data_IF_552278937592
#
_entry.id   IF_552278937592
#
_cell.length_a   1.000
_cell.length_b   1.000
_cell.length_c   1.000
_cell.angle_alpha   90.00
_cell.angle_beta   90.00
_cell.angle_gamma   90.00
#
_symmetry.space_group_name_H-M   'P 1'
#
loop_
_entity.id
_entity.type
_entity.pdbx_description
1 polymer ?
#
# COMPACT_ATOMS: atom_id res chain seq x y z
N UNK A 1 -16.16 -10.15 16.27
CA UNK A 1 -15.93 -9.40 14.49
C UNK A 1 -15.07 -10.67 13.81
N UNK A 2 -14.01 -10.92 14.55
CA UNK A 2 -13.09 -12.12 14.13
C UNK A 2 -13.81 -13.49 13.93
N UNK A 3 -14.95 -14.03 14.54
CA UNK A 3 -15.55 -15.35 14.76
C UNK A 3 -16.68 -15.27 13.32
N UNK A 4 -17.10 -13.87 12.72
CA UNK A 4 -17.59 -13.59 11.70
C UNK A 4 -17.22 -13.97 10.25
N UNK A 5 -15.73 -13.26 10.53
CA UNK A 5 -15.30 -13.55 9.08
C UNK A 5 -14.60 -14.99 9.17
N UNK A 6 -14.84 -15.93 9.96
CA UNK A 6 -14.22 -16.87 9.58
C UNK A 6 -15.08 -17.71 9.04
N UNK A 7 -16.24 -17.79 9.09
CA UNK A 7 -17.45 -18.39 8.74
C UNK A 7 -17.83 -17.77 7.32
N UNK A 8 -17.42 -16.74 6.81
CA UNK A 8 -17.13 -16.06 5.86
C UNK A 8 -16.42 -16.34 4.80
N UNK A 9 -15.21 -16.54 4.86
CA UNK A 9 -13.96 -17.36 4.22
C UNK A 9 -14.71 -18.66 3.93
N UNK A 10 -14.97 -19.36 4.87
CA UNK A 10 -15.60 -20.96 4.89
C UNK A 10 -16.15 -21.17 3.54
N UNK A 11 -17.49 -20.81 3.62
CA UNK A 11 -18.19 -20.13 2.98
C UNK A 11 -18.20 -19.99 1.11
N UNK A 12 -17.10 -18.99 1.32
CA UNK A 12 -16.72 -18.57 -0.13
C UNK A 12 -15.44 -19.66 -0.53
N UNK A 13 -14.65 -20.19 0.47
CA UNK A 13 -14.37 -21.22 -0.31
C UNK A 13 -15.23 -22.22 -0.69
N UNK A 14 -16.23 -22.53 -0.45
CA UNK A 14 -17.22 -23.48 -0.98
C UNK A 14 -17.67 -23.13 -2.18
N UNK A 15 -17.29 -21.99 -2.33
CA UNK A 15 -18.00 -21.56 -4.10
C UNK A 15 -19.20 -20.10 -3.59
N UNK A 16 -19.54 -19.92 -2.58
CA UNK A 16 -20.62 -18.75 -1.72
C UNK A 16 -19.85 -17.43 -2.55
N UNK A 17 -20.60 -17.15 -3.55
CA UNK A 17 -20.18 -15.78 -4.35
C UNK A 17 -20.62 -14.52 -3.50
N UNK A 18 -21.65 -14.96 -2.59
CA UNK A 18 -22.12 -13.37 -1.48
C UNK A 18 -21.49 -13.48 -0.45
N UNK A 19 -20.84 -14.40 0.02
CA UNK A 19 -19.79 -14.83 1.26
C UNK A 19 -18.57 -13.95 0.90
N UNK A 20 -17.68 -14.03 -0.61
CA UNK A 20 -16.74 -13.78 -1.31
C UNK A 20 -17.05 -12.15 -0.94
N UNK A 21 -18.47 -11.66 -1.64
CA UNK A 21 -19.06 -10.20 -1.92
C UNK A 21 -18.56 -9.28 -0.24
N UNK A 22 -19.02 -10.04 0.66
CA UNK A 22 -18.95 -9.37 2.16
C UNK A 22 -17.22 -9.38 2.71
N UNK A 23 -16.81 -10.28 2.28
CA UNK A 23 -14.92 -10.05 2.46
C UNK A 23 -14.61 -9.24 1.68
N UNK A 24 -14.99 -8.89 0.23
CA UNK A 24 -14.41 -7.81 0.22
C UNK A 24 -15.51 -6.39 0.40
N UNK A 25 -16.01 -6.21 0.40
CA UNK A 25 -16.65 -4.92 1.20
C UNK A 25 -16.26 -4.84 2.55
N UNK A 26 -15.57 -5.73 3.29
CA UNK A 26 -14.87 -5.59 4.87
C UNK A 26 -13.66 -5.07 4.41
N UNK A 27 -13.14 -5.59 3.46
CA UNK A 27 -11.73 -5.69 3.61
C UNK A 27 -10.92 -4.39 2.39
N UNK A 28 -11.88 -4.08 1.36
CA UNK A 28 -11.63 -3.64 0.31
C UNK A 28 -11.32 -1.74 0.59
N UNK A 29 -11.62 -1.17 1.68
CA UNK A 29 -11.24 0.35 2.30
C UNK A 29 -9.86 -0.13 2.35
N UNK A 30 -9.19 -1.27 3.03
CA UNK A 30 -7.99 -1.03 4.00
C UNK A 30 -6.99 -1.67 2.94
N UNK A 31 -7.35 -2.27 1.68
CA UNK A 31 -6.50 -2.61 0.10
C UNK A 31 -5.93 -1.21 0.34
N UNK A 32 -7.20 -0.61 -0.20
CA UNK A 32 -6.71 0.79 -1.21
C UNK A 32 -6.11 1.77 -0.14
N UNK A 33 -6.02 1.72 0.80
CA UNK A 33 -5.07 2.74 2.11
C UNK A 33 -4.07 2.31 1.69
N UNK A 34 -3.98 0.47 1.92
CA UNK A 34 -2.21 0.53 1.83
C UNK A 34 -1.60 0.85 0.48
N UNK A 35 -2.18 0.57 -0.62
CA UNK A 35 -2.29 0.64 -2.70
C UNK A 35 -2.11 2.05 -2.18
N UNK A 36 -2.64 2.99 -1.72
CA UNK A 36 -2.47 4.68 -2.06
C UNK A 36 -1.25 4.73 -1.38
N UNK A 37 -0.56 4.41 -0.09
CA UNK A 37 0.56 4.64 0.70
C UNK A 37 1.36 4.40 -0.23
N UNK A 38 1.30 3.16 -1.15
CA UNK A 38 2.67 2.62 -1.52
C UNK A 38 2.72 3.46 -3.01
N UNK A 39 1.53 3.55 -3.70
CA UNK A 39 1.60 3.87 -5.20
C UNK A 39 1.39 5.75 -5.11
N UNK A 40 0.77 6.30 -4.28
CA UNK A 40 0.64 8.00 -4.02
C UNK A 40 -0.06 8.02 -5.49
N UNK A 41 -0.80 7.36 -5.53
CA UNK A 41 -2.17 7.62 -6.62
C UNK A 41 -3.19 6.94 -6.92
N UNK A 42 -4.46 7.16 -6.66
CA UNK A 42 -5.61 6.65 -6.74
C UNK A 42 -6.05 5.59 -7.77
N UNK A 43 -5.52 5.63 -9.09
CA UNK A 43 -6.14 5.18 -9.88
C UNK A 43 -5.25 3.52 -9.94
N UNK A 44 -4.38 3.46 -9.38
CA UNK A 44 -3.50 2.80 -9.19
C UNK A 44 -3.74 2.30 -8.00
N UNK A 45 -4.26 2.70 -7.35
CA UNK A 45 -4.87 2.13 -5.93
C UNK A 45 -5.94 1.36 -6.10
N UNK A 46 -6.98 1.96 -6.90
CA UNK A 46 -7.77 1.08 -7.47
C UNK A 46 -7.64 0.43 -8.44
N UNK A 47 -6.82 -0.05 -9.24
CA UNK A 47 -6.32 -1.54 -9.89
C UNK A 47 -5.97 -2.05 -8.96
N UNK A 48 -5.06 -1.68 -7.80
CA UNK A 48 -4.32 -2.86 -6.92
C UNK A 48 -5.64 -3.32 -5.75
N UNK A 49 -6.42 -2.81 -5.71
CA UNK A 49 -7.75 -3.11 -4.73
C UNK A 49 -8.33 -4.27 -5.67
N UNK A 50 -9.01 -3.96 -7.46
CA UNK A 50 -9.42 -4.48 -8.28
C UNK A 50 -8.42 -5.71 -8.49
N UNK A 51 -7.20 -5.85 -9.02
CA UNK A 51 -6.17 -7.38 -8.84
C UNK A 51 -5.97 -7.77 -7.67
N UNK A 52 -5.94 -7.41 -6.53
CA UNK A 52 -6.14 -8.05 -5.20
C UNK A 52 -6.87 -9.24 -4.96
N UNK A 53 -8.71 -8.24 -5.67
CA UNK A 53 -9.52 -9.16 -4.96
C UNK A 53 -9.47 -10.44 -6.16
N UNK A 54 -9.73 -10.11 -7.50
CA UNK A 54 -9.21 -10.94 -8.49
C UNK A 54 -8.63 -12.21 -7.92
N UNK A 55 -7.07 -11.96 -7.20
CA UNK A 55 -6.63 -12.98 -7.09
C UNK A 55 -6.49 -13.66 -6.07
N UNK A 56 -7.00 -13.03 -4.40
CA UNK A 56 -7.82 -13.70 -3.82
C UNK A 56 -8.84 -14.59 -4.02
N UNK A 57 -9.66 -14.23 -5.21
CA UNK A 57 -10.78 -15.36 -5.36
C UNK A 57 -10.26 -16.52 -6.11
N UNK A 58 -9.05 -16.36 -6.78
CA UNK A 58 -8.64 -17.68 -7.81
C UNK A 58 -7.72 -18.31 -6.67
N UNK A 59 -7.32 -17.63 -5.89
CA UNK A 59 -6.64 -18.78 -4.70
C UNK A 59 -7.07 -18.95 -3.60
N UNK A 60 -8.47 -18.31 -3.21
CA UNK A 60 -9.17 -18.72 -1.91
C UNK A 60 -8.92 -20.12 -1.49
N UNK A 61 -9.18 -20.97 -2.45
CA UNK A 61 -8.97 -22.28 -1.90
C UNK A 61 -7.59 -22.84 -1.20
N UNK A 62 -6.38 -21.83 -1.19
CA UNK A 62 -5.06 -21.99 -1.22
C UNK A 62 -5.03 -21.31 0.04
N UNK A 63 -6.18 -20.51 0.85
CA UNK A 63 -6.08 -19.78 1.96
C UNK A 63 -6.23 -20.51 3.09
N UNK A 64 -5.09 -21.14 3.83
CA UNK A 64 -4.77 -22.18 5.09
C UNK A 64 -4.93 -21.53 6.45
N UNK A 65 -5.42 -20.27 6.74
CA UNK A 65 -5.40 -19.44 7.95
C UNK A 65 -3.93 -19.12 8.77
N UNK A 66 -3.17 -19.34 8.06
CA UNK A 66 -1.78 -19.41 8.87
C UNK A 66 -1.89 -18.12 9.13
N UNK A 67 -1.89 -17.21 8.47
CA UNK A 67 -2.23 -15.42 8.82
C UNK A 67 -3.57 -15.12 8.98
N UNK A 68 -3.72 -14.05 9.40
CA UNK A 68 -5.19 -13.10 8.97
C UNK A 68 -5.53 -13.28 7.75
N UNK A 69 -6.74 -13.42 7.49
CA UNK A 69 -7.10 -12.87 6.02
C UNK A 69 -6.85 -11.80 5.36
N UNK A 70 -6.55 -10.18 6.35
CA UNK A 70 -6.17 -9.46 6.14
C UNK A 70 -4.37 -9.43 5.97
N UNK A 71 -3.64 -9.84 6.50
CA UNK A 71 -2.46 -10.22 6.16
C UNK A 71 -2.30 -10.96 4.76
N UNK A 72 -2.89 -12.01 4.89
CA UNK A 72 -2.50 -12.55 3.50
C UNK A 72 -3.74 -11.54 2.34
N UNK A 73 -4.42 -10.69 2.31
CA UNK A 73 -4.48 -10.08 1.51
C UNK A 73 -3.91 -8.78 0.81
N UNK A 74 -2.99 -8.28 2.14
CA UNK A 74 -1.62 -7.12 1.83
C UNK A 74 -0.58 -8.24 1.44
N UNK A 75 -0.31 -8.62 1.63
CA UNK A 75 1.04 -9.85 0.48
C UNK A 75 0.55 -9.86 -0.61
N UNK A 76 -1.07 -9.90 -0.70
CA UNK A 76 -1.34 -10.07 -2.30
C UNK A 76 -0.95 -8.56 -3.24
N UNK A 77 -1.54 -7.58 -2.08
CA UNK A 77 -1.52 -6.30 -2.45
C UNK A 77 -0.54 -5.55 -2.26
N UNK A 78 0.68 -5.70 -1.92
CA UNK A 78 1.51 -4.81 -1.67
C UNK A 78 2.69 -5.79 -3.30
N UNK A 79 2.05 -6.98 -3.52
CA UNK A 79 3.41 -7.46 -4.52
C UNK A 79 3.04 -6.98 -5.86
N UNK A 80 1.70 -6.64 -6.00
CA UNK A 80 1.01 -6.08 -7.36
C UNK A 80 1.79 -4.49 -6.82
N UNK A 81 1.46 -3.96 -5.70
CA UNK A 81 1.95 -2.41 -5.81
C UNK A 81 2.84 -2.40 -6.16
N UNK A 82 3.93 -3.19 -5.68
CA UNK A 82 5.84 -3.37 -6.27
C UNK A 82 6.13 -3.22 -7.32
N UNK A 83 5.38 -4.28 -8.04
CA UNK A 83 5.27 -4.25 -9.46
C UNK A 83 4.57 -3.30 -10.53
N UNK A 84 3.90 -2.72 -10.21
CA UNK A 84 3.14 -1.36 -10.53
C UNK A 84 4.07 -0.08 -10.48
N UNK A 85 5.02 -0.31 -9.42
CA UNK A 85 5.59 0.58 -9.29
C UNK A 85 7.07 0.21 -10.15
N UNK A 86 7.19 -0.61 -9.90
CA UNK A 86 8.53 -1.11 -10.62
C UNK A 86 8.55 -0.91 -12.43
N UNK A 87 6.90 -1.35 -12.94
CA UNK A 87 6.63 -1.08 -13.98
C UNK A 87 7.03 0.25 -14.36
N UNK A 88 6.24 1.34 -13.84
CA UNK A 88 6.55 3.09 -13.75
C UNK A 88 7.53 3.43 -14.22
N UNK A 89 8.59 3.00 -13.29
CA UNK A 89 10.27 3.60 -13.32
C UNK A 89 10.71 3.52 -14.33
N UNK A 90 11.09 2.17 -15.08
CA UNK A 90 10.75 1.10 -15.94
C UNK A 90 10.97 2.24 -17.27
N UNK A 91 9.26 2.78 -17.45
CA UNK A 91 8.52 3.56 -18.52
C UNK A 91 8.93 4.76 -18.06
N UNK A 92 9.37 5.58 -17.67
CA UNK A 92 10.25 6.56 -16.98
C UNK A 92 11.66 6.82 -17.25
N UNK A 93 12.18 5.70 -17.02
CA UNK A 93 13.63 5.52 -17.67
C UNK A 93 13.97 5.20 -18.74
N UNK A 94 12.82 4.73 -19.47
CA UNK A 94 13.05 4.63 -21.30
C UNK A 94 12.27 5.85 -21.84
N UNK A 95 11.75 6.42 -21.08
CA UNK A 95 11.22 7.86 -21.81
C UNK A 95 12.66 9.36 -21.62
N UNK A 96 13.11 8.87 -20.39
CA UNK A 96 14.13 9.69 -20.41
C UNK A 96 15.25 9.61 -21.15
N UNK A 97 15.78 8.08 -21.86
CA UNK A 97 16.41 8.19 -22.82
C UNK A 97 16.06 8.09 -23.81
N UNK A 98 14.73 8.14 -24.70
CA UNK A 98 14.06 8.29 -25.51
C UNK A 98 13.60 9.28 -25.79
N UNK A 99 14.60 10.83 -26.51
CA UNK A 99 13.20 11.77 -26.90
C UNK A 99 12.86 12.65 -25.78
N UNK A 100 13.07 14.25 -25.87
CA UNK A 100 12.39 15.25 -25.04
C UNK A 100 11.26 15.52 -25.41
N UNK A 101 10.57 15.14 -26.13
CA UNK A 101 9.27 15.65 -27.05
C UNK A 101 7.98 15.30 -26.33
N UNK A 102 7.51 14.28 -24.87
CA UNK A 102 6.18 14.15 -24.98
C UNK A 102 6.07 14.43 -23.25
N UNK A 103 6.38 15.26 -22.86
CA UNK A 103 6.09 15.86 -21.18
C UNK A 103 4.51 15.79 -21.17
N UNK A 104 3.68 14.66 -21.36
CA UNK A 104 2.40 14.70 -20.77
C UNK A 104 2.50 14.45 -19.32
N UNK A 105 2.11 15.89 -18.64
CA UNK A 105 1.70 15.83 -16.86
C UNK A 105 0.75 15.51 -16.73
N UNK A 106 0.73 14.64 -16.14
CA UNK A 106 -0.19 13.43 -15.24
C UNK A 106 -0.40 14.38 -14.12
N UNK A 107 -1.07 15.85 -13.84
CA UNK A 107 -0.62 16.10 -12.53
C UNK A 107 -2.16 15.22 -11.77
N UNK A 108 -1.41 15.06 -10.68
CA UNK A 108 -1.94 14.49 -9.40
C UNK A 108 -3.13 15.55 -9.31
N UNK A 109 -4.08 15.35 -9.38
CA UNK A 109 -5.29 16.16 -8.97
C UNK A 109 -5.62 15.71 -7.08
N UNK A 110 -5.70 17.12 -6.66
CA UNK A 110 -5.39 17.16 -5.21
C UNK A 110 -6.86 16.23 -4.60
N UNK A 111 -7.19 15.08 -4.01
CA UNK A 111 -8.47 14.77 -3.34
C UNK A 111 -8.89 15.59 -2.47
N UNK A 112 -9.86 16.08 -2.90
CA UNK A 112 -10.88 17.16 -1.80
C UNK A 112 -11.51 16.14 -0.51
N UNK A 113 -11.02 17.04 0.37
CA UNK A 113 -11.93 16.62 1.17
C UNK A 113 -11.76 17.67 2.36
N UNK A 114 -12.79 18.14 3.30
CA UNK A 114 -14.07 19.11 3.98
C UNK A 114 -13.27 19.54 5.01
N UNK A 115 -13.05 20.92 5.36
CA UNK A 115 -13.39 21.96 6.36
C UNK A 115 -12.62 22.94 6.27
N UNK A 116 -12.40 24.66 6.45
CA UNK A 116 -11.31 25.20 5.78
C UNK A 116 -10.13 26.00 6.48
N UNK A 117 -10.42 25.52 7.62
CA UNK A 117 -9.04 26.02 8.50
C UNK A 117 -8.09 25.04 9.08
N UNK A 118 -8.84 23.70 9.81
CA UNK A 118 -7.97 22.64 10.27
C UNK A 118 -7.57 21.72 8.99
N UNK A 119 -8.19 22.00 7.56
CA UNK A 119 -7.55 20.90 6.60
C UNK A 119 -6.58 21.47 5.55
N UNK A 120 -6.41 22.65 5.84
CA UNK A 120 -5.33 23.10 4.88
C UNK A 120 -3.84 22.87 5.31
N UNK A 121 -4.06 23.08 7.08
CA UNK A 121 -3.04 22.07 7.86
C UNK A 121 -2.62 20.85 7.79
N UNK A 122 -4.06 19.80 7.57
CA UNK A 122 -3.90 18.84 7.32
C UNK A 122 -3.57 18.41 6.07
N UNK A 123 -3.82 18.91 5.49
CA UNK A 123 -3.95 19.21 3.75
C UNK A 123 -1.98 19.26 3.57
N UNK A 124 -1.34 20.02 4.27
CA UNK A 124 -0.18 20.28 3.80
C UNK A 124 0.85 18.82 4.64
N UNK A 125 0.52 19.20 5.59
CA UNK A 125 1.00 17.61 6.64
C UNK A 125 1.20 16.35 5.11
N UNK A 126 0.12 16.25 5.50
CA UNK A 126 -0.54 14.73 4.64
C UNK A 126 0.53 15.05 2.88
N UNK A 127 0.42 15.91 2.44
CA UNK A 127 1.65 16.28 1.23
C UNK A 127 2.99 16.21 1.32
N UNK A 128 3.40 16.43 2.78
CA UNK A 128 4.97 16.19 3.19
C UNK A 128 4.93 15.05 3.34
N UNK A 129 4.26 14.65 4.29
CA UNK A 129 4.87 12.92 4.26
C UNK A 129 4.33 12.01 3.35
N UNK A 130 3.32 12.61 2.00
CA UNK A 130 3.21 11.84 0.75
C UNK A 130 4.68 12.43 -0.28
N UNK A 131 5.17 13.11 0.15
CA UNK A 131 6.64 14.05 -0.50
C UNK A 131 7.31 12.51 0.23
N UNK A 132 7.86 12.71 1.36
CA UNK A 132 8.72 11.77 2.16
C UNK A 132 8.64 10.38 1.88
N UNK A 133 7.45 9.79 2.09
CA UNK A 133 7.06 8.51 1.81
C UNK A 133 7.66 8.25 -0.36
N UNK A 134 7.93 9.25 -0.78
CA UNK A 134 8.30 9.41 -1.98
C UNK A 134 9.80 9.04 -2.55
N UNK A 135 10.48 9.54 -1.78
CA UNK A 135 11.83 9.47 -0.87
C UNK A 135 12.20 8.36 -0.99
N UNK A 136 11.68 7.46 -0.18
CA UNK A 136 11.72 6.14 0.07
C UNK A 136 11.92 5.12 -1.33
N UNK A 137 13.02 4.47 -1.15
CA UNK A 137 12.64 2.98 -2.29
C UNK A 137 11.27 2.15 -2.14
N UNK A 138 10.86 1.41 -3.32
CA UNK A 138 9.81 0.61 -3.06
C UNK A 138 9.67 -0.10 -2.15
N UNK A 139 10.90 -0.91 -1.93
CA UNK A 139 11.01 -1.75 -0.53
C UNK A 139 11.09 -1.39 0.67
N UNK A 140 11.56 -0.19 0.74
CA UNK A 140 11.33 0.61 1.57
C UNK A 140 10.40 1.10 2.25
N UNK A 141 9.52 1.61 1.18
CA UNK A 141 8.09 2.08 1.73
C UNK A 141 7.34 1.37 1.74
N UNK A 142 7.38 0.26 1.02
CA UNK A 142 6.20 -1.10 1.27
C UNK A 142 6.50 -1.47 2.92
N UNK A 143 7.69 -1.82 2.94
CA UNK A 143 8.18 -2.45 4.75
C UNK A 143 7.97 -1.63 5.63
N UNK A 144 7.88 -0.52 5.53
CA UNK A 144 7.46 0.89 6.69
C UNK A 144 5.82 0.56 6.54
N UNK A 145 5.09 0.53 5.39
CA UNK A 145 3.32 0.98 5.53
C UNK A 145 2.77 -0.34 6.12
N UNK A 146 3.66 -1.10 5.92
CA UNK A 146 2.99 -3.07 6.51
C UNK A 146 3.46 -2.88 7.58
N UNK A 147 4.54 -2.00 8.38
CA UNK A 147 4.99 -2.20 9.42
C UNK A 147 4.38 -1.59 10.73
N UNK A 148 3.93 -0.19 10.14
CA UNK A 148 3.67 1.21 11.12
C UNK A 148 2.12 1.26 10.55
N UNK A 149 1.23 1.39 9.60
CA UNK A 149 -0.18 1.17 9.40
C UNK A 149 -1.10 -0.25 9.39
N UNK A 150 -0.24 -1.34 8.96
CA UNK A 150 -1.03 -2.35 9.24
C UNK A 150 -0.62 -3.33 10.35
N UNK A 151 0.91 -3.26 10.90
CA UNK A 151 0.64 -3.61 12.55
C UNK A 151 1.44 -4.97 11.70
N UNK A 152 1.82 -5.12 10.29
CA UNK A 152 2.43 -6.70 10.57
C UNK A 152 3.95 -7.05 11.37
N UNK A 153 4.15 -8.34 11.90
CA UNK A 153 5.17 -8.38 12.18
C UNK A 153 6.20 -8.65 11.05
N UNK A 154 7.58 -8.05 11.39
CA UNK A 154 8.83 -8.26 10.63
C UNK A 154 8.97 -9.51 9.51
N UNK A 155 8.49 -10.72 10.53
CA UNK A 155 8.56 -12.29 9.66
C UNK A 155 7.36 -11.88 8.78
N UNK A 156 6.19 -11.72 9.00
CA UNK A 156 4.93 -12.01 7.76
C UNK A 156 5.37 -10.74 6.97
N UNK A 157 6.04 -9.95 7.00
CA UNK A 157 6.32 -8.61 5.99
C UNK A 157 7.57 -9.16 5.29
N UNK A 158 9.03 -10.07 5.79
CA UNK A 158 9.58 -10.78 5.21
C UNK A 158 9.26 -11.96 4.14
N UNK A 159 7.98 -12.56 5.01
CA UNK A 159 7.44 -13.40 3.46
C UNK A 159 6.65 -12.76 2.35
N UNK A 160 6.14 -11.01 2.95
CA UNK A 160 5.45 -10.85 1.76
C UNK A 160 6.13 -10.06 0.86
N UNK A 161 7.82 -9.32 0.82
CA UNK A 161 8.74 -9.30 0.05
C UNK A 161 9.78 -10.31 -0.32
N UNK A 162 9.46 -11.69 -0.15
CA UNK A 162 10.63 -12.46 -0.34
C UNK A 162 11.70 -11.77 0.78
N UNK A 163 11.54 -11.87 1.40
CA UNK A 163 13.11 -11.11 1.71
C UNK A 163 13.54 -11.97 3.52
N UNK A 164 14.79 -11.87 3.39
CA UNK A 164 14.81 -12.47 4.95
C UNK A 164 14.62 -11.32 6.33
N UNK A 165 14.61 -12.00 7.07
CA UNK A 165 14.19 -11.15 8.10
C UNK A 165 15.56 -9.38 8.40
N UNK A 166 16.14 -10.28 8.83
CA UNK A 166 17.35 -8.90 8.89
C UNK A 166 17.09 -7.45 7.63
N UNK A 167 17.41 -8.49 6.10
CA UNK A 167 16.79 -7.31 5.27
C UNK A 167 15.93 -6.65 5.47
N UNK A 168 14.19 -7.59 5.96
CA UNK A 168 13.44 -6.73 6.51
C UNK A 168 13.32 -5.28 7.34
N UNK A 169 14.39 -5.87 8.71
CA UNK A 169 14.75 -5.34 9.35
C UNK A 169 15.18 -3.70 9.06
N UNK A 170 16.88 -4.04 8.06
CA UNK A 170 17.41 -2.97 7.80
C UNK A 170 16.33 -1.91 6.66
N UNK A 171 15.16 -2.32 5.92
CA UNK A 171 14.40 -1.48 5.18
C UNK A 171 13.55 -0.48 6.00
N UNK A 172 13.15 -1.28 7.07
CA UNK A 172 12.07 -0.46 8.02
C UNK A 172 13.13 0.88 8.59
N UNK A 173 14.09 0.33 9.36
CA UNK A 173 15.43 0.94 9.85
C UNK A 173 15.52 2.56 8.96
N UNK A 174 16.13 1.94 7.59
CA UNK A 174 16.52 3.06 6.74
C UNK A 174 14.99 3.95 6.25
N UNK A 175 13.78 3.21 6.13
CA UNK A 175 12.48 4.09 6.16
C UNK A 175 12.16 4.98 7.10
N UNK A 176 12.38 4.93 8.34
CA UNK A 176 12.25 5.53 9.24
C UNK A 176 13.84 6.92 9.49
N UNK A 177 14.90 6.66 9.08
CA UNK A 177 15.52 7.20 9.22
C UNK A 177 15.63 8.58 8.12
N UNK A 178 15.42 7.78 6.95
CA UNK A 178 15.28 8.66 5.79
C UNK A 178 13.77 9.65 6.07
N UNK A 179 12.65 9.12 6.53
CA UNK A 179 11.94 9.63 6.81
C UNK A 179 11.95 10.65 7.99
N UNK A 180 12.64 10.55 8.99
CA UNK A 180 12.46 11.77 10.14
C UNK A 180 13.48 12.36 9.26
N UNK A 181 14.49 12.78 9.12
CA UNK A 181 15.21 13.76 8.07
C UNK A 181 14.65 14.55 7.15
N UNK A 182 13.45 14.33 6.33
CA UNK A 182 12.49 14.52 5.69
C UNK A 182 11.74 15.35 6.54
N UNK A 183 10.90 14.39 7.54
CA UNK A 183 9.99 15.51 8.06
C UNK A 183 10.42 16.30 9.81
N UNK A 184 11.47 16.48 9.78
CA UNK A 184 12.09 16.87 11.01
C UNK A 184 12.07 18.83 10.98
N UNK A 185 12.10 19.14 9.59
CA UNK A 185 11.65 20.75 9.59
C UNK A 185 10.13 21.16 9.47
N UNK A 186 9.25 20.18 9.39
CA UNK A 186 7.66 20.14 9.73
C UNK A 186 7.09 19.97 11.57
N UNK A 187 8.21 19.21 12.06
CA UNK A 187 8.11 18.86 13.51
C UNK A 187 8.76 20.07 14.51
N UNK A 188 9.61 20.36 13.54
CA UNK A 188 10.74 21.87 14.81
C UNK A 188 9.91 22.62 14.51
N UNK A 189 8.40 23.24 13.49
CA UNK A 189 8.03 24.40 13.29
C UNK A 189 6.42 24.44 14.07
N UNK A 190 6.39 22.76 14.98
CA UNK A 190 5.19 22.86 15.87
C UNK A 190 5.20 23.01 17.15
N UNK A 191 6.44 23.32 17.67
CA UNK A 191 6.63 23.54 18.60
C UNK A 191 6.53 24.72 19.31
#
# INVERSE_FOLDING_TARGET
>A
MEVEAGGAIERAQSGDSDAFRLLVEQHSRAVFRLAFRMTGNEQDAEDVVQETFLRAYRQLDKYEARASFSTWLYRIASNYSLDLIRMRKRHEDKRERGNAEDRDILQTLPVDTPGPDRLVYSGQVQERVNEALNELSAQERTAFVLRHFEGMSIDEIGEALGTGTNATKHSIFRAVQKLRRSLEPVVGAAR
#
